data_IF_764281609371
#
_entry.id   IF_764281609371
#
_cell.length_a   1.000
_cell.length_b   1.000
_cell.length_c   1.000
_cell.angle_alpha   90.00
_cell.angle_beta   90.00
_cell.angle_gamma   90.00
#
_symmetry.space_group_name_H-M   'P 1'
#
loop_
_entity.id
_entity.type
_entity.pdbx_description
1 polymer ?
#
# COMPACT_ATOMS: atom_id res chain seq x y z
N UNK A 1 -63.10 -12.43 1.75
CA UNK A 1 -62.48 -13.83 1.30
C UNK A 1 -61.70 -13.51 -0.52
N UNK A 2 -60.44 -12.67 -0.14
CA UNK A 2 -59.88 -12.40 -1.38
C UNK A 2 -58.50 -13.32 -2.00
N UNK A 3 -58.78 -13.55 -3.27
CA UNK A 3 -58.27 -14.73 -4.19
C UNK A 3 -56.71 -14.39 -3.50
N UNK A 4 -55.65 -15.53 -3.47
CA UNK A 4 -54.33 -15.85 -3.67
C UNK A 4 -53.22 -15.43 -5.14
N UNK A 5 -52.63 -14.53 -4.93
CA UNK A 5 -51.88 -14.06 -5.94
C UNK A 5 -50.64 -14.56 -5.42
N UNK A 6 -49.83 -15.68 -6.23
CA UNK A 6 -49.04 -16.66 -6.50
C UNK A 6 -47.50 -15.92 -6.62
N UNK A 7 -46.45 -15.35 -5.51
CA UNK A 7 -45.10 -14.78 -5.76
C UNK A 7 -44.22 -15.79 -5.89
N UNK A 8 -43.69 -15.79 -7.30
CA UNK A 8 -42.89 -16.23 -7.81
C UNK A 8 -41.37 -16.26 -7.21
N UNK A 9 -41.19 -16.70 -6.71
CA UNK A 9 -39.87 -16.99 -5.64
C UNK A 9 -38.70 -17.12 -6.52
N UNK A 10 -37.62 -16.46 -7.24
CA UNK A 10 -36.86 -16.78 -8.35
C UNK A 10 -35.75 -15.80 -7.51
N UNK A 11 -34.96 -17.43 -6.93
CA UNK A 11 -33.79 -17.00 -6.01
C UNK A 11 -32.59 -16.64 -7.65
N UNK A 12 -32.00 -15.65 -7.09
CA UNK A 12 -30.84 -14.80 -7.90
C UNK A 12 -29.68 -14.99 -7.65
N UNK A 13 -28.95 -15.72 -7.11
CA UNK A 13 -27.26 -15.06 -6.96
C UNK A 13 -26.79 -14.50 -6.68
N UNK A 14 -27.24 -13.32 -6.17
CA UNK A 14 -26.64 -12.13 -6.37
C UNK A 14 -25.43 -12.50 -5.37
N UNK A 15 -24.35 -12.91 -5.74
CA UNK A 15 -23.20 -12.65 -5.69
C UNK A 15 -22.79 -11.01 -5.88
N UNK A 16 -22.59 -10.49 -4.34
CA UNK A 16 -21.98 -8.39 -4.77
C UNK A 16 -22.56 -7.99 -4.12
N UNK A 17 -23.74 -7.79 -3.22
CA UNK A 17 -24.07 -7.06 -2.22
C UNK A 17 -23.74 -7.07 -0.81
N UNK A 18 -22.86 -6.58 -0.22
CA UNK A 18 -22.27 -6.32 1.19
C UNK A 18 -23.46 -5.34 1.10
N UNK A 19 -24.23 -6.17 2.01
CA UNK A 19 -25.19 -4.72 2.76
C UNK A 19 -24.12 -3.65 3.45
N UNK A 20 -23.69 -2.30 2.73
CA UNK A 20 -23.43 -1.44 3.38
C UNK A 20 -24.03 -0.48 4.29
N UNK A 21 -23.83 -1.02 5.79
CA UNK A 21 -23.72 -0.04 6.73
C UNK A 21 -23.85 1.55 6.49
N UNK A 22 -24.24 1.90 6.83
CA UNK A 22 -23.88 3.45 6.17
C UNK A 22 -23.06 4.14 7.41
N UNK A 23 -22.01 3.52 7.99
CA UNK A 23 -21.06 3.97 8.83
C UNK A 23 -20.23 4.55 7.72
N UNK A 24 -19.28 5.31 8.99
CA UNK A 24 -18.34 5.88 8.25
C UNK A 24 -16.85 5.41 8.23
N UNK A 25 -15.70 5.62 7.16
CA UNK A 25 -15.07 4.75 7.15
C UNK A 25 -14.25 4.68 8.37
N UNK A 26 -14.19 5.99 9.05
CA UNK A 26 -13.58 5.40 10.33
C UNK A 26 -14.18 4.64 11.79
N UNK A 27 -15.96 5.14 11.51
CA UNK A 27 -16.65 4.32 12.42
C UNK A 27 -16.28 2.59 12.21
N UNK A 28 -15.83 2.04 10.68
CA UNK A 28 -16.02 0.60 10.20
C UNK A 28 -14.30 0.57 10.76
N UNK A 29 -13.38 1.35 10.40
CA UNK A 29 -11.84 1.14 11.29
C UNK A 29 -12.04 0.68 12.61
N UNK A 30 -12.90 1.89 13.60
CA UNK A 30 -12.95 1.41 14.76
C UNK A 30 -13.54 0.37 15.33
N UNK A 31 -14.47 -0.25 14.45
CA UNK A 31 -15.39 -1.12 14.77
C UNK A 31 -13.78 -2.83 14.68
N UNK A 32 -13.13 -2.27 13.45
CA UNK A 32 -11.87 -3.52 12.87
C UNK A 32 -10.98 -3.42 14.32
N UNK A 33 -10.86 -2.39 14.81
CA UNK A 33 -9.79 -1.89 16.30
C UNK A 33 -10.23 -2.69 17.11
N UNK A 34 -11.90 -2.66 17.50
CA UNK A 34 -12.37 -3.41 18.77
C UNK A 34 -12.55 -4.66 18.72
N UNK A 35 -12.84 -4.86 17.74
CA UNK A 35 -12.64 -6.59 17.14
C UNK A 35 -11.14 -6.94 16.72
N UNK A 36 -10.23 -6.54 16.93
CA UNK A 36 -8.86 -6.68 17.18
C UNK A 36 -8.16 -6.63 18.65
N UNK A 37 -9.40 -6.10 19.58
CA UNK A 37 -8.89 -5.94 21.23
C UNK A 37 -7.85 -4.63 21.49
N UNK A 38 -8.30 -3.68 20.23
CA UNK A 38 -7.21 -2.77 20.53
C UNK A 38 -8.12 -2.08 21.58
N UNK A 39 -7.52 -0.80 22.31
CA UNK A 39 -7.95 0.13 23.44
C UNK A 39 -7.37 1.00 22.57
N UNK A 40 -8.79 1.74 23.63
CA UNK A 40 -8.35 3.55 22.86
C UNK A 40 -7.39 4.23 22.18
N UNK A 41 -6.95 4.92 21.74
CA UNK A 41 -6.01 5.38 21.11
C UNK A 41 -4.56 4.13 20.62
N UNK A 42 -4.71 3.16 20.66
CA UNK A 42 -3.85 2.13 19.61
C UNK A 42 -4.41 1.73 18.80
N UNK A 43 -3.27 2.15 17.68
CA UNK A 43 -3.28 1.94 16.20
C UNK A 43 -3.73 0.72 15.89
N UNK A 44 -4.17 0.49 15.11
CA UNK A 44 -4.19 -0.67 14.37
C UNK A 44 -2.99 -0.90 13.50
N UNK A 45 -2.01 -1.65 13.37
CA UNK A 45 -1.10 -1.87 12.56
C UNK A 45 -0.59 -2.95 12.23
N UNK A 46 -0.89 -2.23 10.58
CA UNK A 46 -1.14 -3.66 9.37
C UNK A 46 0.10 -3.71 8.60
N UNK A 47 0.85 -4.67 8.09
CA UNK A 47 2.11 -4.99 7.63
C UNK A 47 1.73 -5.59 6.40
N UNK A 48 2.48 -4.91 5.20
CA UNK A 48 2.39 -6.00 3.61
C UNK A 48 3.57 -6.52 4.05
N UNK A 49 3.76 -8.12 3.61
CA UNK A 49 5.13 -8.65 3.38
C UNK A 49 5.38 -9.27 2.05
N UNK A 50 6.59 -8.14 1.58
CA UNK A 50 6.32 -8.29 -0.28
C UNK A 50 6.52 -6.94 -0.35
N UNK A 51 7.50 -6.84 -1.12
CA UNK A 51 7.61 -5.62 -2.33
C UNK A 51 7.97 -5.57 -3.58
N UNK A 52 6.68 -6.67 -4.30
CA UNK A 52 6.80 -6.50 -5.82
C UNK A 52 5.55 -5.87 -6.28
N UNK A 53 5.43 -5.93 -7.54
CA UNK A 53 3.68 -5.50 -8.12
C UNK A 53 2.52 -5.61 -6.86
N UNK A 54 2.13 -6.92 -6.60
CA UNK A 54 0.53 -6.69 -6.25
C UNK A 54 1.16 -5.94 -4.71
N UNK A 55 1.97 -6.78 -3.76
CA UNK A 55 2.04 -6.27 -2.53
C UNK A 55 2.42 -5.01 -2.74
N UNK A 56 3.33 -4.07 -3.11
CA UNK A 56 3.43 -2.60 -3.02
C UNK A 56 2.20 -1.80 -3.43
N UNK A 57 1.33 -2.30 -4.65
CA UNK A 57 0.18 -1.62 -5.31
C UNK A 57 -0.95 -1.79 -3.31
N UNK A 58 -1.20 -2.97 -3.36
CA UNK A 58 -2.04 -3.31 -2.08
C UNK A 58 -1.85 -2.38 -1.26
N UNK A 59 -0.60 -2.48 -0.84
CA UNK A 59 -0.39 -1.65 0.63
C UNK A 59 -0.43 -0.20 0.08
N UNK A 60 -0.27 0.48 -0.38
CA UNK A 60 -0.28 1.91 -1.39
C UNK A 60 -1.80 2.29 -1.07
N UNK A 61 -2.99 1.13 -1.91
CA UNK A 61 -4.37 1.30 -1.57
C UNK A 61 -4.74 1.67 -0.16
N UNK A 62 -4.43 0.69 0.56
CA UNK A 62 -4.46 1.17 2.08
C UNK A 62 -3.99 2.08 2.74
N UNK A 63 -2.71 2.56 2.31
CA UNK A 63 -2.22 3.49 3.00
C UNK A 63 -2.61 4.91 2.35
N UNK A 64 -3.27 5.16 1.45
CA UNK A 64 -4.37 5.87 0.64
C UNK A 64 -5.30 6.31 1.10
N UNK A 65 -5.84 5.16 1.53
CA UNK A 65 -7.49 4.60 1.94
C UNK A 65 -7.52 5.36 3.46
N UNK A 66 -6.47 4.77 3.73
CA UNK A 66 -6.29 4.94 5.99
C UNK A 66 -5.55 5.61 6.36
N UNK A 67 -4.08 6.04 5.75
CA UNK A 67 -3.36 6.55 6.32
C UNK A 67 -3.47 8.28 6.69
N UNK A 68 -4.20 8.74 6.14
CA UNK A 68 -4.83 9.92 6.81
C UNK A 68 -4.92 9.54 8.59
N UNK A 69 -5.66 8.76 8.91
CA UNK A 69 -6.21 8.30 10.12
C UNK A 69 -5.07 7.72 11.42
N UNK A 70 -3.72 8.21 11.33
CA UNK A 70 -2.19 8.21 11.88
C UNK A 70 -2.39 7.94 13.24
N UNK A 71 -3.90 8.15 14.18
CA UNK A 71 -3.66 7.84 15.53
C UNK A 71 -4.59 6.73 15.24
N UNK A 72 -5.31 6.14 14.35
CA UNK A 72 -5.98 4.82 14.20
C UNK A 72 -5.42 3.58 13.72
N UNK A 73 -4.51 4.08 12.53
CA UNK A 73 -3.90 2.81 11.59
C UNK A 73 -2.09 3.19 11.43
N UNK A 74 -1.41 2.58 11.56
CA UNK A 74 -0.01 2.32 11.18
C UNK A 74 0.01 1.15 9.87
N UNK A 75 -0.13 2.08 9.06
CA UNK A 75 0.08 0.74 7.51
C UNK A 75 1.82 0.80 7.27
N UNK A 76 2.55 -0.49 7.34
CA UNK A 76 4.38 -0.28 6.30
C UNK A 76 4.33 -1.53 5.71
N UNK A 77 5.41 -1.63 4.98
CA UNK A 77 5.37 -2.85 3.76
C UNK A 77 7.13 -3.01 4.24
N UNK A 78 6.99 -4.49 4.31
CA UNK A 78 7.80 -5.22 4.44
C UNK A 78 8.78 -5.72 3.15
N UNK A 79 10.05 -5.24 3.02
CA UNK A 79 10.55 -4.74 1.74
C UNK A 79 12.32 -6.11 2.39
N UNK A 80 12.55 -7.12 1.31
CA UNK A 80 13.67 -7.70 1.42
C UNK A 80 15.14 -6.68 1.05
N UNK A 81 15.62 -6.42 1.68
CA UNK A 81 16.74 -4.97 0.99
C UNK A 81 18.21 -5.60 0.14
N UNK A 82 18.88 -4.83 -0.79
CA UNK A 82 19.83 -5.09 -0.75
C UNK A 82 19.59 -5.49 -2.58
N UNK A 83 18.31 -5.14 -2.83
CA UNK A 83 18.35 -4.68 -4.29
C UNK A 83 18.62 -3.67 -5.26
N UNK A 84 19.66 -3.59 -5.54
CA UNK A 84 20.07 -2.27 -6.73
C UNK A 84 19.32 -2.22 -8.04
N UNK A 85 18.76 -0.54 -8.26
CA UNK A 85 18.36 -0.15 -9.41
C UNK A 85 19.38 -0.09 -10.24
N UNK A 86 19.31 -0.93 -11.23
CA UNK A 86 20.73 -0.24 -12.70
C UNK A 86 20.10 0.71 -12.63
N UNK A 87 21.55 1.03 -13.76
CA UNK A 87 21.65 3.00 -14.63
C UNK A 87 20.50 3.07 -15.48
N UNK A 88 20.21 1.99 -16.16
CA UNK A 88 18.84 2.33 -17.45
C UNK A 88 17.74 2.41 -16.78
N UNK A 89 17.22 1.51 -15.19
CA UNK A 89 16.16 1.79 -14.65
C UNK A 89 16.42 3.14 -13.86
N UNK A 90 17.08 3.63 -13.54
CA UNK A 90 17.26 4.89 -12.93
C UNK A 90 17.31 6.06 -14.02
N UNK A 91 17.30 5.54 -15.32
CA UNK A 91 17.23 6.98 -16.06
C UNK A 91 15.72 6.89 -16.67
N UNK A 92 15.25 5.61 -17.04
CA UNK A 92 14.03 6.21 -16.52
C UNK A 92 12.69 6.26 -15.69
N UNK A 93 13.51 6.46 -14.53
CA UNK A 93 12.44 6.07 -13.32
C UNK A 93 12.39 7.88 -13.33
N UNK A 94 13.70 8.57 -13.64
CA UNK A 94 13.63 9.69 -13.96
C UNK A 94 12.75 10.54 -14.79
N UNK A 95 12.93 9.54 -16.07
CA UNK A 95 12.01 10.56 -17.34
C UNK A 95 10.47 10.32 -16.22
N UNK A 96 10.34 9.12 -15.63
CA UNK A 96 8.75 8.59 -15.48
C UNK A 96 8.48 10.28 -13.95
N UNK A 97 9.64 10.33 -13.68
CA UNK A 97 9.55 11.92 -12.34
C UNK A 97 9.00 12.99 -12.47
N UNK A 98 9.79 12.96 -14.07
CA UNK A 98 9.73 14.31 -14.94
C UNK A 98 8.58 14.30 -15.72
N UNK A 99 7.96 13.69 -16.17
CA UNK A 99 6.67 13.54 -16.67
C UNK A 99 5.79 13.74 -16.28
N UNK A 100 5.62 13.57 -14.73
CA UNK A 100 4.49 13.74 -13.64
C UNK A 100 4.45 14.60 -12.79
N UNK A 101 3.61 15.70 -13.05
CA UNK A 101 3.58 17.47 -12.43
C UNK A 101 4.02 17.52 -10.80
N UNK A 102 2.90 15.87 -10.34
CA UNK A 102 2.41 15.84 -8.60
C UNK A 102 3.53 15.05 -8.27
N UNK A 103 4.03 14.28 -8.97
CA UNK A 103 5.35 13.59 -8.17
C UNK A 103 6.62 14.28 -7.94
N UNK A 104 7.02 15.19 -9.16
CA UNK A 104 7.93 15.92 -9.39
C UNK A 104 7.56 17.06 -8.20
N UNK A 105 6.75 17.75 -8.02
CA UNK A 105 6.47 18.83 -6.92
C UNK A 105 7.11 18.08 -5.35
N UNK A 106 6.28 16.81 -5.28
CA UNK A 106 6.21 16.07 -3.88
C UNK A 106 7.85 16.03 -3.18
N UNK A 107 8.60 15.48 -4.84
CA UNK A 107 9.69 15.06 -4.10
C UNK A 107 10.37 15.88 -4.33
N UNK A 108 10.88 17.50 -5.15
CA UNK A 108 11.09 18.54 -4.52
C UNK A 108 10.97 19.32 -3.16
N UNK A 109 9.39 18.82 -2.93
CA UNK A 109 8.94 19.37 -1.30
C UNK A 109 9.65 18.82 -0.25
N UNK A 110 10.14 17.41 -0.91
CA UNK A 110 10.87 16.41 0.48
C UNK A 110 12.11 16.25 0.56
N UNK A 111 13.13 17.27 -0.62
CA UNK A 111 14.26 17.44 -0.42
C UNK A 111 14.66 16.37 -1.37
N UNK A 112 14.00 15.72 -1.87
CA UNK A 112 13.75 13.76 -2.10
C UNK A 112 14.73 13.68 -3.96
N UNK A 113 14.67 14.90 -4.80
CA UNK A 113 14.39 15.04 -5.75
C UNK A 113 15.96 14.92 -6.29
N UNK A 114 17.16 15.68 -5.49
CA UNK A 114 18.34 15.50 -6.14
C UNK A 114 18.86 13.94 -6.17
N UNK A 115 18.58 12.80 -5.36
CA UNK A 115 18.77 11.63 -4.87
C UNK A 115 18.62 10.81 -6.86
N UNK A 116 17.86 11.44 -7.47
CA UNK A 116 17.73 10.72 -8.26
C UNK A 116 17.92 11.60 -9.94
N UNK A 117 18.54 12.71 -9.37
CA UNK A 117 19.25 13.47 -10.77
C UNK A 117 21.25 12.43 -10.39
N UNK A 118 21.42 12.42 -9.27
CA UNK A 118 22.55 11.56 -8.97
C UNK A 118 22.34 10.48 -9.50
N UNK A 119 21.13 9.61 -9.17
CA UNK A 119 21.39 8.24 -9.54
C UNK A 119 21.65 8.27 -11.28
N UNK A 120 20.41 8.92 -11.82
CA UNK A 120 20.81 9.17 -13.18
C UNK A 120 22.31 9.36 -13.51
N UNK A 121 23.09 10.08 -13.44
CA UNK A 121 24.33 11.08 -13.45
C UNK A 121 25.38 9.61 -13.74
N UNK A 122 24.85 8.45 -12.45
CA UNK A 122 25.68 7.71 -12.26
C UNK A 122 26.73 7.71 -10.80
N UNK A 123 26.54 8.99 -10.20
CA UNK A 123 27.08 9.77 -8.91
C UNK A 123 26.34 8.72 -7.72
N UNK A 124 25.20 7.96 -7.61
CA UNK A 124 24.74 7.61 -6.74
C UNK A 124 24.08 5.94 -6.99
N UNK A 125 24.36 5.02 -6.34
CA UNK A 125 23.69 3.85 -6.01
C UNK A 125 22.19 3.79 -5.41
N UNK A 126 20.89 3.63 -6.54
CA UNK A 126 19.82 3.80 -6.05
C UNK A 126 19.43 1.88 -5.37
N UNK A 127 18.62 1.71 -3.97
CA UNK A 127 18.19 0.75 -3.83
C UNK A 127 16.69 1.24 -3.76
N UNK A 128 15.98 -0.33 -4.08
CA UNK A 128 14.65 -0.22 -4.38
C UNK A 128 13.90 0.03 -2.97
N UNK A 129 14.46 -0.64 -2.03
CA UNK A 129 13.74 -0.07 -0.56
C UNK A 129 13.55 2.19 -0.61
N UNK A 130 14.73 2.13 -1.04
CA UNK A 130 14.38 4.04 -1.05
C UNK A 130 13.68 4.01 -1.96
N UNK A 131 13.62 3.49 -3.28
CA UNK A 131 12.68 4.72 -4.04
C UNK A 131 11.26 4.21 -3.81
N UNK A 132 10.94 2.92 -2.61
CA UNK A 132 9.63 2.88 -2.69
C UNK A 132 9.22 3.28 -1.05
N UNK A 133 9.99 3.91 -0.71
CA UNK A 133 9.87 5.21 0.67
C UNK A 133 8.90 6.51 0.00
N UNK A 134 9.51 6.63 -1.60
CA UNK A 134 9.28 7.92 -1.94
C UNK A 134 8.14 7.58 -3.39
N UNK A 135 7.39 6.12 -2.93
CA UNK A 135 6.45 5.49 -3.69
C UNK A 135 6.41 4.79 -5.24
N UNK A 136 7.86 4.27 -5.39
CA UNK A 136 8.18 3.39 -6.56
C UNK A 136 8.44 2.22 -6.55
N UNK A 137 7.50 1.72 -7.30
CA UNK A 137 7.73 -0.23 -7.08
C UNK A 137 8.88 0.01 -8.34
N UNK A 138 9.90 -1.15 -8.12
CA UNK A 138 10.86 -1.33 -9.36
C UNK A 138 10.45 -2.56 -10.36
N UNK A 139 8.65 -2.92 -9.48
CA UNK A 139 8.61 -3.94 -10.57
C UNK A 139 7.71 -2.80 -11.78
N UNK A 140 7.00 -1.86 -11.02
CA UNK A 140 5.77 -0.82 -11.74
C UNK A 140 6.20 0.50 -11.70
N UNK A 141 7.53 0.81 -12.44
CA UNK A 141 7.89 2.15 -12.43
C UNK A 141 7.18 3.32 -13.12
N UNK A 142 6.19 3.11 -14.35
CA UNK A 142 5.55 3.91 -15.01
C UNK A 142 4.39 3.89 -14.05
N UNK A 143 4.14 3.79 -12.90
CA UNK A 143 3.03 3.88 -12.32
C UNK A 143 3.15 4.17 -10.88
N UNK A 144 3.98 5.53 -10.31
CA UNK A 144 3.98 5.90 -8.78
C UNK A 144 3.12 5.97 -8.23
N UNK A 145 3.13 5.35 -6.55
CA UNK A 145 2.27 5.19 -6.09
C UNK A 145 2.18 6.52 -4.94
N UNK A 146 1.33 5.95 -3.87
CA UNK A 146 1.81 6.70 -2.29
C UNK A 146 2.62 6.82 -1.81
N UNK A 147 4.14 7.03 -0.81
CA UNK A 147 4.80 6.85 -0.20
C UNK A 147 4.60 6.27 0.96
N UNK A 148 5.45 5.28 0.98
CA UNK A 148 5.22 4.37 1.86
C UNK A 148 6.31 3.99 3.24
N UNK A 149 5.93 4.02 4.78
CA UNK A 149 6.63 3.37 5.36
C UNK A 149 7.63 2.10 4.74
N UNK A 150 8.67 1.76 4.28
CA UNK A 150 9.21 0.50 4.35
C UNK A 150 10.40 0.31 5.53
N UNK A 151 9.87 -0.86 5.35
CA UNK A 151 10.67 -1.93 6.93
C UNK A 151 11.83 -2.64 6.07
N UNK A 152 12.88 -2.75 6.28
CA UNK A 152 13.99 -4.06 5.46
C UNK A 152 14.25 -5.28 6.56
N UNK A 153 14.15 -5.38 7.65
CA UNK A 153 13.96 -6.04 8.74
C UNK A 153 12.50 -6.68 9.17
N UNK A 154 12.35 -8.17 8.51
CA UNK A 154 11.33 -8.66 8.31
C UNK A 154 10.68 -8.93 10.13
N UNK A 155 11.36 -9.47 10.82
CA UNK A 155 11.15 -9.95 12.43
C UNK A 155 10.84 -8.28 12.55
N UNK A 156 11.55 -7.29 13.30
CA UNK A 156 10.84 -5.90 12.95
C UNK A 156 9.56 -5.62 12.78
N UNK A 157 9.33 -5.60 11.32
CA UNK A 157 7.97 -5.54 10.60
C UNK A 157 6.67 -6.43 10.81
N UNK A 158 6.94 -7.47 11.44
CA UNK A 158 5.87 -8.30 11.83
C UNK A 158 6.00 -8.15 13.45
N UNK A 159 6.92 -7.93 14.21
CA UNK A 159 6.81 -7.99 15.57
C UNK A 159 5.18 -7.76 16.39
N UNK A 160 5.11 -6.09 16.02
CA UNK A 160 4.33 -5.56 16.73
C UNK A 160 2.92 -5.57 15.74
N UNK A 161 2.53 -6.43 14.41
CA UNK A 161 1.88 -6.48 13.46
C UNK A 161 0.42 -6.85 14.14
N UNK A 162 -1.05 -6.21 14.47
CA UNK A 162 -2.23 -6.70 14.40
C UNK A 162 -2.46 -7.49 12.82
N UNK A 163 -2.46 -7.37 12.07
CA UNK A 163 -2.55 -7.87 10.56
C UNK A 163 -1.25 -7.48 10.08
N UNK A 164 -1.28 -8.95 9.35
CA UNK A 164 -0.30 -9.21 8.12
C UNK A 164 -0.70 -9.95 6.82
N UNK A 165 -0.43 -8.93 5.69
CA UNK A 165 -0.47 -9.24 4.53
C UNK A 165 0.37 -10.07 3.59
N UNK A 166 0.25 -11.52 3.20
CA UNK A 166 1.25 -11.93 2.70
C UNK A 166 1.27 -11.70 1.07
N UNK A 167 2.02 -10.56 0.44
CA UNK A 167 2.31 -10.31 -1.04
C UNK A 167 3.45 -11.07 -1.60
N UNK A 168 3.85 -12.10 -0.89
CA UNK A 168 4.90 -13.02 -1.48
C UNK A 168 4.69 -13.71 -2.59
N UNK A 169 5.15 -14.29 -3.50
CA UNK A 169 4.66 -15.16 -4.45
C UNK A 169 4.55 -16.03 -4.15
N UNK A 170 3.84 -17.31 -4.68
CA UNK A 170 3.53 -18.61 -3.88
C UNK A 170 4.29 -19.40 -4.82
N UNK A 171 5.88 -19.48 -4.58
CA UNK A 171 6.82 -20.79 -5.01
C UNK A 171 6.40 -21.81 -4.66
N UNK A 172 6.23 -22.80 -5.49
CA UNK A 172 6.78 -24.30 -4.56
C UNK A 172 7.98 -24.55 -4.13
N UNK A 173 8.25 -24.91 -2.54
CA UNK A 173 9.37 -25.08 -2.06
C UNK A 173 9.62 -26.10 -2.20
#
# INVERSE_FOLDING_TARGET
MPGTSEEMNQNSCANGLIQNSNGSLEEKLDELRHLMGKMEGDPLRIVGVGAGAWGSVFTALLQDSYGHLRDKVLIRIWRRPGKIVDKATAEHLFEVINSREDVLRRLIRRCAYLKYVEARLGDRTLYADEILKDGFCLNMIDTPLCPLKVVTNLQEAVWDADIVINGLPSTET
#
